data_IF_519397956617
#
_entry.id   IF_519397956617
#
_cell.length_a   1.000
_cell.length_b   1.000
_cell.length_c   1.000
_cell.angle_alpha   90.00
_cell.angle_beta   90.00
_cell.angle_gamma   90.00
#
_symmetry.space_group_name_H-M   'P 1'
#
loop_
_entity.id
_entity.type
_entity.pdbx_description
1 polymer ?
#
# COMPACT_ATOMS: atom_id res chain seq x y z
N UNK A 1 -15.87 10.67 -4.08
CA UNK A 1 -14.34 11.08 -4.71
C UNK A 1 -13.74 9.82 -4.07
N UNK A 2 -13.77 9.67 -2.66
CA UNK A 2 -13.00 8.48 -1.98
C UNK A 2 -13.04 7.14 -2.57
N UNK A 3 -14.12 6.97 -3.38
CA UNK A 3 -13.73 5.22 -3.90
C UNK A 3 -12.41 5.23 -5.01
N UNK A 4 -12.24 5.95 -5.81
CA UNK A 4 -11.81 5.86 -7.32
C UNK A 4 -10.13 5.77 -6.39
N UNK A 5 -9.93 6.98 -5.70
CA UNK A 5 -8.50 6.74 -4.97
C UNK A 5 -7.71 5.30 -4.51
N UNK A 6 -8.67 4.71 -4.17
CA UNK A 6 -8.92 3.19 -2.92
C UNK A 6 -8.35 2.70 -4.29
N UNK A 7 -9.68 2.68 -5.58
CA UNK A 7 -9.51 1.26 -6.67
C UNK A 7 -8.15 1.85 -7.17
N UNK A 8 -7.53 2.77 -7.37
CA UNK A 8 -6.21 3.21 -7.94
C UNK A 8 -5.14 2.26 -7.15
N UNK A 9 -5.35 2.57 -5.89
CA UNK A 9 -4.49 1.92 -4.69
C UNK A 9 -4.47 0.32 -5.44
N UNK A 10 -5.63 -0.16 -5.27
CA UNK A 10 -5.36 -1.54 -5.28
C UNK A 10 -4.97 -2.57 -7.17
N UNK A 11 -5.43 -1.48 -8.18
CA UNK A 11 -5.00 -1.91 -8.98
C UNK A 11 -3.55 -1.39 -9.15
N UNK A 12 -3.04 -0.89 -8.70
CA UNK A 12 -1.52 -0.47 -9.12
C UNK A 12 -0.48 -1.62 -7.73
N UNK A 13 -1.05 -2.05 -6.63
CA UNK A 13 -0.89 -3.12 -6.16
C UNK A 13 -0.78 -4.87 -6.98
N UNK A 14 -1.71 -4.74 -7.93
CA UNK A 14 -2.30 -5.94 -8.91
C UNK A 14 -1.15 -6.06 -9.74
N UNK A 15 -1.07 -4.79 -10.71
CA UNK A 15 -0.21 -4.87 -11.56
C UNK A 15 0.90 -4.95 -10.83
N UNK A 16 2.14 -4.57 -9.99
CA UNK A 16 3.29 -5.39 -9.19
C UNK A 16 3.02 -6.36 -8.46
N UNK A 17 2.43 -7.18 -9.03
CA UNK A 17 2.55 -8.90 -7.99
C UNK A 17 1.86 -8.56 -6.68
N UNK A 18 1.78 -7.35 -6.27
CA UNK A 18 1.38 -8.08 -4.59
C UNK A 18 -0.16 -7.81 -4.21
N UNK A 19 0.01 -8.91 -3.22
CA UNK A 19 -2.33 -8.79 -2.82
C UNK A 19 -2.03 -7.50 -2.37
N UNK A 20 -3.13 -7.52 -2.67
CA UNK A 20 -3.87 -5.48 -3.01
C UNK A 20 -4.41 -5.39 -1.22
N UNK A 21 -5.08 -6.55 -0.31
CA UNK A 21 -5.20 -6.55 0.84
C UNK A 21 -4.30 -6.44 1.73
N UNK A 22 -3.52 -7.50 1.71
CA UNK A 22 -2.11 -7.23 2.17
C UNK A 22 -1.21 -5.92 2.19
N UNK A 23 -1.11 -5.29 1.05
CA UNK A 23 -0.81 -3.99 0.46
C UNK A 23 -1.36 -3.10 1.47
N UNK A 24 -2.73 -2.93 1.28
CA UNK A 24 -3.98 -1.65 2.07
C UNK A 24 -3.35 -1.95 3.73
N UNK A 25 -3.65 -3.05 3.87
CA UNK A 25 -3.40 -3.19 5.75
C UNK A 25 -2.30 -2.70 6.04
N UNK A 26 -1.10 -3.73 5.77
CA UNK A 26 0.24 -3.11 5.72
C UNK A 26 0.39 -1.52 6.10
N UNK A 27 -0.17 -0.78 4.89
CA UNK A 27 0.21 0.60 4.45
C UNK A 27 -0.82 1.22 5.93
N UNK A 28 -1.93 0.77 6.28
CA UNK A 28 -2.90 1.53 6.84
C UNK A 28 -1.67 1.79 8.71
N UNK A 29 -1.99 0.55 8.81
CA UNK A 29 -0.88 -0.01 10.40
C UNK A 29 0.31 0.88 9.86
N UNK A 30 0.87 0.88 9.04
CA UNK A 30 2.45 1.57 9.24
C UNK A 30 1.76 3.37 9.85
N UNK A 31 1.04 3.85 8.59
CA UNK A 31 0.38 5.52 8.95
C UNK A 31 -0.23 5.16 10.09
N UNK A 32 -1.10 4.63 10.35
CA UNK A 32 -1.50 4.10 12.42
C UNK A 32 -0.57 4.28 13.43
N UNK A 33 0.63 3.50 13.03
CA UNK A 33 1.31 3.92 14.07
C UNK A 33 2.51 4.95 14.03
N UNK A 34 2.25 6.04 13.18
CA UNK A 34 2.96 7.46 12.41
C UNK A 34 4.18 7.13 11.85
N UNK A 35 3.98 6.08 10.85
CA UNK A 35 5.01 6.55 9.30
C UNK A 35 5.43 7.96 9.12
N UNK A 36 6.37 8.19 9.10
CA UNK A 36 6.60 9.67 8.51
C UNK A 36 6.54 10.13 7.31
N UNK A 37 5.50 11.00 6.78
CA UNK A 37 4.62 11.47 5.33
C UNK A 37 6.33 11.48 5.00
N UNK A 38 7.38 12.09 5.15
CA UNK A 38 8.53 12.27 4.14
C UNK A 38 9.37 10.93 3.72
N UNK A 39 8.65 10.01 3.92
CA UNK A 39 9.33 8.32 3.55
C UNK A 39 8.12 7.73 2.73
N UNK A 40 6.89 8.25 2.54
CA UNK A 40 5.47 7.69 1.87
C UNK A 40 6.20 6.76 0.80
N UNK A 41 7.92 6.64 0.23
CA UNK A 41 8.21 5.85 -0.81
C UNK A 41 8.15 4.36 -0.14
N UNK A 42 8.59 4.25 1.23
CA UNK A 42 8.59 2.94 1.66
C UNK A 42 7.29 2.50 1.87
N UNK A 43 6.43 3.13 1.70
CA UNK A 43 5.01 2.05 1.91
C UNK A 43 4.29 2.60 0.15
N UNK A 44 4.92 2.05 -0.91
CA UNK A 44 5.08 1.76 -2.22
C UNK A 44 5.05 0.14 -2.51
N UNK A 45 3.62 -0.41 -3.39
CA UNK A 45 3.68 -1.22 -3.61
C UNK A 45 4.70 -2.65 -3.78
N UNK A 46 5.79 -2.21 -4.48
CA UNK A 46 7.00 -2.44 -4.99
C UNK A 46 7.73 -3.14 -3.82
N UNK A 47 7.62 -2.33 -2.82
CA UNK A 47 8.75 -2.81 -1.47
C UNK A 47 8.00 -4.25 -0.95
N UNK A 48 6.96 -3.96 -1.41
CA UNK A 48 6.13 -5.85 -0.27
C UNK A 48 6.35 -6.67 -1.00
N UNK A 49 7.38 -7.15 0.05
CA UNK A 49 7.59 -9.02 -0.70
C UNK A 49 6.16 -9.94 -0.62
N UNK A 50 6.46 -10.40 -1.48
CA UNK A 50 4.90 -10.97 -2.00
C UNK A 50 5.56 -12.38 -0.59
N UNK A 51 5.75 -12.52 0.27
CA UNK A 51 6.35 -13.60 0.70
C UNK A 51 6.50 -13.39 2.09
N UNK A 52 4.97 -13.60 2.03
CA UNK A 52 4.44 -14.32 3.54
C UNK A 52 3.42 -15.03 3.47
#
# INVERSE_FOLDING_TARGET
KAWGRIASLIETAKINGVEPFAYLKATLEAIAAGHPKSQIDDLLPWNFDSSS
#
